data_IF_751847059648
#
_entry.id   IF_751847059648
#
_cell.length_a   1.000
_cell.length_b   1.000
_cell.length_c   1.000
_cell.angle_alpha   90.00
_cell.angle_beta   90.00
_cell.angle_gamma   90.00
#
_symmetry.space_group_name_H-M   'P 1'
#
loop_
_entity.id
_entity.type
_entity.pdbx_description
1 polymer ?
#
# COMPACT_ATOMS: atom_id res chain seq x y z
N UNK A 1 -4.55 -2.03 25.06
CA UNK A 1 -3.36 -1.67 24.03
C UNK A 1 -3.23 -0.42 23.61
N UNK A 2 -1.99 -0.24 23.75
CA UNK A 2 -1.38 1.19 23.42
C UNK A 2 -1.43 1.56 21.91
N UNK A 3 -1.59 3.04 21.20
CA UNK A 3 -1.17 3.17 20.04
C UNK A 3 -0.23 2.37 19.22
N UNK A 4 0.73 2.60 20.43
CA UNK A 4 2.12 2.28 19.43
C UNK A 4 2.12 0.58 18.95
N UNK A 5 1.21 0.03 20.05
CA UNK A 5 0.97 -1.64 19.62
C UNK A 5 0.27 -1.78 18.52
N UNK A 6 -0.79 -1.06 18.51
CA UNK A 6 -1.91 -1.23 17.07
C UNK A 6 -1.32 -0.58 16.26
N UNK A 7 -0.22 0.17 16.18
CA UNK A 7 0.70 0.61 15.04
C UNK A 7 1.22 -0.25 14.22
N UNK A 8 2.15 -0.97 15.11
CA UNK A 8 2.74 -2.32 14.97
C UNK A 8 2.21 -3.25 14.19
N UNK A 9 0.58 -3.49 14.84
CA UNK A 9 -0.10 -4.82 14.28
C UNK A 9 -0.53 -4.42 12.83
N UNK A 10 -0.76 -3.93 12.62
CA UNK A 10 -1.40 -2.80 11.21
C UNK A 10 0.00 -2.79 10.33
N UNK A 11 1.30 -2.88 10.79
CA UNK A 11 2.03 -2.76 9.84
C UNK A 11 2.29 -4.63 9.03
N UNK A 12 2.11 -5.61 10.28
CA UNK A 12 1.68 -6.92 9.75
C UNK A 12 0.16 -7.31 9.04
N UNK A 13 -0.44 -7.17 9.58
CA UNK A 13 -1.83 -6.55 8.23
C UNK A 13 -1.44 -6.81 6.82
N UNK A 14 -0.49 -5.59 6.55
CA UNK A 14 -0.16 -5.80 5.14
C UNK A 14 0.25 -6.99 4.65
N UNK A 15 1.25 -7.35 4.61
CA UNK A 15 1.87 -8.66 4.65
C UNK A 15 0.99 -9.55 4.49
N UNK A 16 0.36 -9.76 5.89
CA UNK A 16 -0.79 -11.37 6.05
C UNK A 16 -1.77 -10.99 4.99
N UNK A 17 -2.14 -9.68 4.91
CA UNK A 17 -3.11 -9.53 4.06
C UNK A 17 -2.85 -9.92 2.71
N UNK A 18 -1.89 -9.47 2.27
CA UNK A 18 -1.43 -9.77 0.64
C UNK A 18 -1.34 -10.70 0.46
N UNK A 19 -0.69 -11.51 1.58
CA UNK A 19 -0.43 -13.15 1.34
C UNK A 19 -1.92 -13.45 1.24
N UNK A 20 -2.89 -13.56 1.85
CA UNK A 20 -4.20 -14.22 1.81
C UNK A 20 -5.10 -14.05 0.67
N UNK A 21 -4.58 -12.71 0.14
CA UNK A 21 -5.61 -12.11 -1.42
C UNK A 21 -4.73 -13.24 -2.56
N UNK A 22 -3.37 -13.00 -2.60
CA UNK A 22 -2.92 -14.20 -3.56
C UNK A 22 -2.63 -15.44 -3.40
N UNK A 23 -3.27 -15.84 -2.44
CA UNK A 23 -4.18 -17.25 -1.70
C UNK A 23 -5.39 -17.63 -2.35
N UNK A 24 -6.14 -16.58 -2.06
CA UNK A 24 -7.39 -17.06 -2.73
C UNK A 24 -7.33 -16.16 -4.03
N UNK A 25 -6.79 -15.63 -4.96
CA UNK A 25 -6.85 -15.34 -6.32
C UNK A 25 -5.93 -16.52 -7.18
N UNK A 26 -4.95 -17.42 -6.88
CA UNK A 26 -5.09 -18.25 -6.99
C UNK A 26 -5.27 -19.93 -6.41
N UNK A 27 -6.56 -19.71 -5.75
CA UNK A 27 -7.10 -21.05 -5.42
C UNK A 27 -8.40 -21.43 -6.60
N UNK A 28 -8.78 -20.58 -7.16
CA UNK A 28 -9.45 -20.90 -8.18
C UNK A 28 -8.70 -20.89 -9.61
N UNK A 29 -8.58 -21.83 -10.41
CA UNK A 29 -8.99 -22.24 -11.94
C UNK A 29 -9.10 -20.53 -12.49
N UNK A 30 -8.12 -19.89 -13.00
CA UNK A 30 -8.76 -18.73 -13.86
C UNK A 30 -7.30 -17.74 -14.61
N UNK A 31 -7.49 -17.12 -15.91
CA UNK A 31 -6.45 -16.34 -16.50
C UNK A 31 -6.16 -15.81 -15.72
N UNK A 32 -5.00 -15.02 -16.45
CA UNK A 32 -4.40 -13.64 -15.79
C UNK A 32 -5.06 -12.49 -15.39
N UNK A 33 -6.22 -12.12 -16.37
CA UNK A 33 -7.13 -10.91 -16.31
C UNK A 33 -7.81 -11.26 -15.06
N UNK A 34 -8.69 -12.33 -14.63
CA UNK A 34 -9.02 -12.84 -13.10
C UNK A 34 -8.51 -12.54 -12.38
N UNK A 35 -7.18 -13.21 -12.08
CA UNK A 35 -6.29 -13.08 -10.89
C UNK A 35 -5.99 -11.90 -11.02
N UNK A 36 -5.63 -11.24 -11.69
CA UNK A 36 -5.00 -9.81 -11.78
C UNK A 36 -6.23 -8.79 -11.15
N UNK A 37 -7.58 -9.10 -11.27
CA UNK A 37 -8.67 -8.46 -10.98
C UNK A 37 -9.12 -8.61 -9.80
N UNK A 38 -8.37 -9.74 -8.91
CA UNK A 38 -8.90 -9.98 -7.40
C UNK A 38 -6.82 -9.64 -6.84
N UNK A 39 -6.32 -9.79 -7.54
CA UNK A 39 -4.72 -9.19 -6.42
C UNK A 39 -5.20 -7.67 -6.60
N UNK A 40 -5.02 -7.41 -8.30
CA UNK A 40 -4.94 -5.63 -7.71
C UNK A 40 -5.57 -4.80 -7.22
N UNK A 41 -6.51 -4.70 -6.99
CA UNK A 41 -7.56 -4.12 -6.30
C UNK A 41 -7.10 -4.45 -5.00
N UNK A 42 -7.35 -5.68 -4.50
CA UNK A 42 -7.30 -5.45 -2.91
C UNK A 42 -5.83 -5.46 -2.16
N UNK A 43 -5.00 -5.65 -3.11
CA UNK A 43 -3.35 -5.29 -2.43
C UNK A 43 -3.69 -3.35 -2.28
N UNK A 44 -3.93 -3.20 -3.22
CA UNK A 44 -4.68 -1.72 -2.73
C UNK A 44 -4.93 -1.40 -2.23
N UNK A 45 -6.25 -2.24 -1.74
CA UNK A 45 -7.41 -1.56 -0.95
C UNK A 45 -6.62 -2.25 0.87
N UNK A 46 -5.63 -2.97 0.51
CA UNK A 46 -4.99 -3.04 2.04
C UNK A 46 -3.30 -2.75 1.83
N UNK A 47 -3.10 -1.68 1.38
CA UNK A 47 -1.86 -0.91 1.08
C UNK A 47 -2.48 0.53 1.72
N UNK A 48 -3.65 0.81 0.73
CA UNK A 48 -3.65 2.54 1.13
C UNK A 48 -4.44 2.66 2.20
N UNK A 49 -5.30 1.48 2.31
CA UNK A 49 -6.66 1.24 2.96
C UNK A 49 -5.78 1.50 4.59
N UNK A 50 -4.70 0.41 5.08
CA UNK A 50 -3.99 0.47 6.16
C UNK A 50 -3.30 1.91 6.75
N UNK A 51 -2.65 2.59 5.45
CA UNK A 51 -1.92 3.77 5.31
C UNK A 51 -3.31 5.24 6.12
N UNK A 52 -4.25 5.04 5.26
CA UNK A 52 -5.20 5.73 5.60
C UNK A 52 -5.96 5.80 7.14
N UNK A 53 -6.03 4.13 7.68
CA UNK A 53 -6.14 4.03 9.21
C UNK A 53 -5.12 4.56 9.74
N UNK A 54 -4.01 4.02 9.53
CA UNK A 54 -2.71 4.49 10.52
C UNK A 54 -2.80 6.24 10.77
N UNK A 55 -2.68 7.15 9.29
CA UNK A 55 -2.56 8.87 9.61
C UNK A 55 -4.08 8.92 9.63
N UNK A 56 -5.25 8.85 9.69
CA UNK A 56 -6.27 9.00 10.08
C UNK A 56 -6.73 9.07 11.67
N UNK A 57 -6.30 7.59 11.94
CA UNK A 57 -6.35 7.13 13.20
C UNK A 57 -5.53 7.46 14.10
N UNK A 58 -3.76 6.75 14.27
CA UNK A 58 -3.05 6.61 14.90
C UNK A 58 -1.94 7.58 14.20
N UNK A 59 -2.52 8.77 13.55
CA UNK A 59 -1.06 9.69 13.20
C UNK A 59 -0.13 9.99 13.88
N UNK A 60 -0.20 10.43 15.25
CA UNK A 60 0.81 10.69 15.83
C UNK A 60 2.17 9.22 16.14
N UNK A 61 1.46 8.48 16.53
CA UNK A 61 1.80 7.31 17.14
C UNK A 61 2.57 6.81 15.58
N UNK A 62 2.32 6.79 14.56
CA UNK A 62 2.68 6.43 13.22
C UNK A 62 4.18 7.16 12.62
N UNK A 63 4.13 8.53 13.08
CA UNK A 63 4.52 9.53 12.88
C UNK A 63 6.65 9.10 13.41
N UNK A 64 5.81 8.91 15.15
CA UNK A 64 7.13 8.92 16.19
C UNK A 64 7.45 7.63 15.80
N UNK A 65 6.78 6.29 15.21
CA UNK A 65 7.60 5.25 14.71
C UNK A 65 8.23 5.17 13.95
N UNK A 66 8.07 6.23 12.39
CA UNK A 66 8.73 6.30 11.35
C UNK A 66 9.84 7.38 12.02
N UNK A 67 10.05 8.04 12.74
CA UNK A 67 11.05 8.77 13.45
C UNK A 67 10.69 10.49 12.49
N UNK A 68 9.86 10.94 12.11
CA UNK A 68 8.95 12.17 12.17
C UNK A 68 8.65 12.82 13.30
N UNK A 69 8.71 14.21 13.56
CA UNK A 69 7.70 15.05 14.09
C UNK A 69 6.20 14.76 13.45
N UNK A 70 5.13 14.59 14.74
CA UNK A 70 3.90 14.91 14.75
C UNK A 70 3.30 15.91 13.81
N UNK A 71 2.58 15.69 12.68
CA UNK A 71 2.18 16.71 11.81
C UNK A 71 0.60 16.77 11.20
N UNK A 72 -0.27 16.95 12.47
CA UNK A 72 -1.70 16.52 12.34
C UNK A 72 -2.07 16.96 10.55
N UNK A 73 -2.14 18.03 10.06
CA UNK A 73 -2.16 18.49 9.03
C UNK A 73 -2.27 17.93 7.79
N UNK A 74 -0.79 17.52 7.75
CA UNK A 74 -0.03 16.72 6.87
C UNK A 74 -0.64 15.20 6.83
N UNK A 75 -1.05 14.38 8.02
CA UNK A 75 -1.45 13.13 8.22
C UNK A 75 -3.32 12.96 7.62
N UNK A 76 -3.61 13.93 8.13
CA UNK A 76 -5.09 14.08 7.50
C UNK A 76 -5.21 13.94 5.91
N UNK A 77 -4.28 15.09 5.51
CA UNK A 77 -4.30 15.36 4.07
C UNK A 77 -3.72 14.05 3.38
N UNK A 78 -2.87 13.10 3.92
CA UNK A 78 -2.26 11.93 3.16
C UNK A 78 -2.94 10.34 3.55
N UNK A 79 -4.09 10.93 4.54
CA UNK A 79 -4.65 9.75 4.97
C UNK A 79 -6.28 9.97 4.40
N UNK A 80 -6.57 10.85 4.11
CA UNK A 80 -7.53 11.36 3.09
C UNK A 80 -7.17 10.91 1.20
N UNK A 81 -6.30 11.27 0.90
CA UNK A 81 -6.03 10.68 -0.16
C UNK A 81 -5.56 9.32 0.01
N UNK A 82 -5.28 8.30 0.68
CA UNK A 82 -4.96 6.96 0.62
C UNK A 82 -6.17 6.32 0.95
N UNK A 83 -7.05 7.03 1.25
CA UNK A 83 -8.55 6.86 1.48
C UNK A 83 -9.08 6.51 0.15
N UNK A 84 -9.02 7.84 -0.41
CA UNK A 84 -9.92 7.73 -1.89
C UNK A 84 -8.96 6.80 -2.70
N UNK A 85 -7.94 6.62 -3.02
CA UNK A 85 -7.47 5.63 -3.37
C UNK A 85 -8.06 4.08 -3.57
N UNK A 86 -7.97 3.54 -2.02
CA UNK A 86 -8.56 2.40 -1.63
C UNK A 86 -9.99 2.37 -1.51
N UNK A 87 -10.89 3.29 -1.54
CA UNK A 87 -12.19 3.51 -2.06
C UNK A 87 -12.10 2.98 -3.55
N UNK A 88 -11.66 3.89 -4.59
CA UNK A 88 -11.97 3.63 -5.84
C UNK A 88 -11.04 2.78 -5.89
N UNK A 89 -10.01 1.55 -5.74
CA UNK A 89 -9.75 0.36 -6.00
C UNK A 89 -10.94 -0.57 -5.55
N UNK A 90 -11.92 -0.30 -4.31
CA UNK A 90 -13.21 -0.92 -4.03
C UNK A 90 -14.18 -1.10 -5.43
N UNK A 91 -14.20 0.20 -5.62
CA UNK A 91 -15.06 0.74 -6.69
C UNK A 91 -15.26 0.01 -8.07
N UNK A 92 -13.32 0.15 -8.62
CA UNK A 92 -12.92 -0.49 -9.77
C UNK A 92 -13.39 -2.10 -9.75
N UNK A 93 -13.43 -2.53 -8.36
CA UNK A 93 -13.26 -4.50 -8.13
C UNK A 93 -14.65 -4.54 -8.47
N UNK A 94 -16.01 -3.81 -7.72
CA UNK A 94 -17.09 -3.94 -7.74
C UNK A 94 -17.82 -3.85 -9.03
N UNK A 95 -17.64 -2.77 -9.58
CA UNK A 95 -18.02 -2.33 -10.56
C UNK A 95 -17.77 -2.90 -12.01
N UNK A 96 -16.91 -3.58 -12.39
CA UNK A 96 -15.65 -4.57 -12.89
C UNK A 96 -15.30 -4.01 -14.14
N UNK A 97 -14.58 -2.33 -13.60
CA UNK A 97 -14.26 -1.31 -14.85
C UNK A 97 -13.06 -1.75 -15.48
N UNK A 98 -12.42 -3.43 -16.13
CA UNK A 98 -11.80 -3.87 -16.12
C UNK A 98 -10.29 -4.09 -16.16
N UNK A 99 -9.64 -4.98 -17.03
CA UNK A 99 -7.86 -4.70 -16.66
C UNK A 99 -7.09 -3.22 -16.66
N UNK A 100 -7.49 -2.61 -17.33
CA UNK A 100 -6.67 -1.05 -17.48
C UNK A 100 -7.21 -0.54 -15.91
N UNK A 101 -8.35 -0.37 -16.10
CA UNK A 101 -8.80 0.51 -14.29
C UNK A 101 -7.56 -0.49 -13.49
N UNK A 102 -8.02 -1.67 -13.34
CA UNK A 102 -6.89 -2.28 -12.09
C UNK A 102 -5.44 -2.07 -12.27
N UNK A 103 -4.72 -2.05 -13.45
CA UNK A 103 -3.42 -1.26 -14.02
C UNK A 103 -3.67 -0.20 -13.49
N UNK A 104 -4.10 0.72 -13.67
CA UNK A 104 -4.35 2.53 -13.48
C UNK A 104 -3.88 2.60 -12.02
N UNK A 105 -5.33 1.66 -11.13
CA UNK A 105 -5.04 2.02 -9.64
C UNK A 105 -4.02 1.03 -8.81
N UNK A 106 -3.36 0.04 -9.56
CA UNK A 106 -1.80 -0.45 -8.89
C UNK A 106 -0.69 0.54 -9.44
N UNK A 107 -1.29 1.04 -10.49
CA UNK A 107 0.09 2.25 -10.67
C UNK A 107 -0.15 3.09 -9.94
N UNK A 108 -1.06 3.99 -9.67
CA UNK A 108 -1.27 4.93 -8.81
C UNK A 108 -0.65 4.80 -7.03
N UNK A 109 -0.77 3.31 -6.78
CA UNK A 109 -0.45 3.23 -5.61
C UNK A 109 1.25 3.05 -5.43
N UNK A 110 1.52 2.23 -6.75
CA UNK A 110 3.06 1.82 -6.74
C UNK A 110 3.97 3.13 -6.35
N UNK A 111 3.46 4.41 -7.76
CA UNK A 111 3.28 5.51 -7.52
C UNK A 111 4.11 6.39 -6.18
N UNK A 112 2.71 6.45 -5.32
CA UNK A 112 2.58 6.63 -4.46
C UNK A 112 3.20 6.76 -3.24
N UNK A 113 3.68 4.98 -3.63
CA UNK A 113 4.83 4.07 -2.75
C UNK A 113 5.89 4.15 -2.95
N UNK A 114 6.28 4.49 -3.99
CA UNK A 114 7.72 4.56 -4.82
C UNK A 114 8.51 6.13 -4.67
N UNK A 115 7.31 7.24 -4.77
CA UNK A 115 7.59 8.55 -4.49
C UNK A 115 8.27 8.98 -2.63
N UNK A 116 7.08 8.33 -1.65
CA UNK A 116 7.12 8.22 -0.26
C UNK A 116 8.46 7.46 0.14
N UNK A 117 9.04 6.35 -0.73
CA UNK A 117 10.06 5.43 -0.48
C UNK A 117 11.23 6.88 -0.77
N UNK A 118 11.14 6.83 -1.97
CA UNK A 118 12.16 8.34 -2.52
C UNK A 118 12.66 9.20 -1.13
N UNK A 119 11.40 9.81 -0.41
CA UNK A 119 11.91 10.80 0.07
C UNK A 119 12.33 10.09 2.06
N UNK A 120 11.49 9.07 2.32
CA UNK A 120 12.76 8.12 3.12
C UNK A 120 14.08 7.99 2.92
N UNK A 121 14.70 7.79 1.35
CA UNK A 121 15.67 7.79 1.57
C UNK A 121 16.83 9.06 1.47
N UNK A 122 15.71 9.84 1.34
CA UNK A 122 16.60 11.45 1.24
C UNK A 122 16.33 11.74 3.13
N UNK A 123 15.24 11.30 3.57
CA UNK A 123 15.31 12.20 4.74
C UNK A 123 16.42 10.97 5.93
N UNK A 124 16.72 10.12 5.25
CA UNK A 124 17.40 9.11 6.06
C UNK A 124 19.21 9.59 5.90
N UNK A 125 19.48 10.07 4.32
CA UNK A 125 20.73 10.60 4.00
C UNK A 125 21.06 12.01 4.59
N UNK A 126 20.27 12.96 4.54
CA UNK A 126 19.83 14.10 4.35
C UNK A 126 19.76 14.26 5.87
N UNK A 127 18.59 14.04 6.72
CA UNK A 127 17.92 14.15 7.98
C UNK A 127 18.24 13.26 8.86
N UNK A 128 19.53 12.48 8.28
CA UNK A 128 19.82 11.38 9.75
C UNK A 128 19.24 10.33 10.42
N UNK A 129 17.46 10.38 9.91
CA UNK A 129 16.49 9.44 10.13
C UNK A 129 17.02 8.02 9.94
N UNK A 130 17.42 7.34 10.97
CA UNK A 130 18.13 6.02 10.82
C UNK A 130 17.29 4.76 11.41
N UNK A 131 15.86 5.03 11.41
CA UNK A 131 15.18 4.24 12.47
C UNK A 131 14.61 2.84 11.48
N UNK A 132 14.93 1.97 12.00
CA UNK A 132 14.78 0.33 10.79
C UNK A 132 13.83 0.89 10.22
N UNK A 133 12.06 1.25 10.84
CA UNK A 133 10.99 1.03 10.11
C UNK A 133 11.28 2.42 8.73
N UNK A 134 11.53 3.24 8.88
CA UNK A 134 11.91 4.42 7.90
C UNK A 134 12.74 4.09 6.78
N UNK A 135 13.89 2.93 7.14
CA UNK A 135 15.23 2.52 6.08
C UNK A 135 14.45 1.01 5.78
N UNK A 136 13.28 0.25 6.23
CA UNK A 136 12.63 -0.58 4.91
C UNK A 136 11.76 -0.85 4.45
N UNK A 137 11.00 1.00 4.32
CA UNK A 137 10.13 1.73 3.59
C UNK A 137 10.47 1.40 2.04
N UNK A 138 11.77 1.55 1.56
CA UNK A 138 12.28 1.27 0.67
C UNK A 138 12.70 0.16 -0.17
N UNK A 139 13.17 -0.94 0.81
CA UNK A 139 12.83 -2.16 0.24
C UNK A 139 11.97 -3.04 0.09
N UNK A 140 10.87 -2.75 0.93
CA UNK A 140 9.87 -3.05 0.80
C UNK A 140 8.67 -2.97 -0.18
N UNK A 141 9.11 -1.23 -0.53
CA UNK A 141 8.48 -1.10 -1.59
C UNK A 141 8.86 -1.44 -2.93
N UNK A 142 9.96 -1.69 -3.14
CA UNK A 142 10.77 -2.41 -4.11
C UNK A 142 10.32 -3.94 -4.59
N UNK A 143 10.10 -4.68 -3.28
CA UNK A 143 9.00 -5.65 -3.02
C UNK A 143 7.69 -6.07 -3.82
N UNK A 144 6.95 -5.02 -3.19
CA UNK A 144 5.93 -4.66 -3.78
C UNK A 144 5.99 -4.25 -5.55
N UNK A 145 6.64 -3.50 -5.74
CA UNK A 145 7.01 -3.57 -7.54
C UNK A 145 7.00 -4.28 -8.19
N UNK A 146 8.49 -5.31 -7.21
CA UNK A 146 8.85 -6.80 -8.32
C UNK A 146 7.63 -8.12 -8.22
N UNK A 147 6.46 -7.58 -6.94
CA UNK A 147 5.84 -8.53 -7.23
C UNK A 147 4.74 -8.56 -8.21
N UNK A 148 4.19 -7.35 -8.07
CA UNK A 148 2.46 -6.58 -8.94
C UNK A 148 3.47 -6.18 -9.98
N UNK A 149 4.20 -5.87 -10.71
CA UNK A 149 4.77 -5.17 -12.09
C UNK A 149 4.15 -6.59 -13.24
N UNK A 150 5.24 -7.80 -12.76
CA UNK A 150 4.61 -9.16 -13.47
C UNK A 150 3.23 -9.21 -13.33
N UNK A 151 2.42 -9.18 -12.29
CA UNK A 151 1.11 -9.69 -12.80
C UNK A 151 0.52 -8.89 -13.81
N UNK A 152 0.70 -7.50 -13.51
CA UNK A 152 -0.03 -6.72 -14.22
C UNK A 152 0.67 -6.59 -15.75
N UNK A 153 1.71 -6.75 -16.00
CA UNK A 153 2.15 -7.06 -17.42
C UNK A 153 1.12 -8.25 -17.88
N UNK A 154 1.47 -9.16 -17.50
CA UNK A 154 0.78 -10.80 -17.87
C UNK A 154 -0.74 -10.64 -17.73
N UNK A 155 -1.15 -9.88 -17.36
CA UNK A 155 -2.91 -9.25 -17.31
C UNK A 155 -3.30 -8.61 -18.61
N UNK A 156 -2.30 -7.85 -18.80
CA UNK A 156 -2.47 -6.67 -19.77
C UNK A 156 -2.08 -7.07 -21.39
N UNK A 157 -1.29 -8.06 -21.34
CA UNK A 157 -0.89 -8.75 -22.65
C UNK A 157 -1.31 -10.47 -22.76
N UNK A 158 -2.23 -10.48 -22.58
CA UNK A 158 -3.49 -11.66 -22.20
C UNK A 158 -4.35 -11.17 -23.43
#
# INVERSE_FOLDING_TARGET
>A
MTRNNLAVMIEWLRPCGIGLVIFFAFFPDGDAISRFHVIGPFVVMIMSGTVAFESLILGEAASEKIGYAPDRAYQIQSGLANAATAVTALLVYLMDWGRYADATIVTAMLLFFALSAANHVVTAVRGGNMKTVNLLRPGMTLLLIGFLLPLMFKALNQ
#
